data_IF_534967577665
#
_entry.id   IF_534967577665
#
_cell.length_a   1.000
_cell.length_b   1.000
_cell.length_c   1.000
_cell.angle_alpha   90.00
_cell.angle_beta   90.00
_cell.angle_gamma   90.00
#
_symmetry.space_group_name_H-M   'P 1'
#
loop_
_entity.id
_entity.type
_entity.pdbx_description
1 polymer ?
#
# COMPACT_ATOMS: atom_id res chain seq x y z
N UNK A 1 -55.43 44.86 19.85
CA UNK A 1 -55.21 44.11 18.75
C UNK A 1 -53.97 43.87 19.13
N UNK A 2 -52.91 44.56 19.57
CA UNK A 2 -51.38 44.00 19.55
C UNK A 2 -50.99 42.72 20.96
N UNK A 3 -51.59 42.48 21.89
CA UNK A 3 -51.75 41.28 22.76
C UNK A 3 -51.99 40.42 22.04
N UNK A 4 -53.07 39.81 20.72
CA UNK A 4 -52.99 38.52 20.52
C UNK A 4 -51.64 38.34 19.05
N UNK A 5 -51.50 39.44 18.24
CA UNK A 5 -50.05 39.23 17.69
C UNK A 5 -48.61 38.59 18.30
N UNK A 6 -48.36 39.27 20.01
CA UNK A 6 -47.73 38.55 20.59
C UNK A 6 -47.67 37.42 20.83
N UNK A 7 -48.65 36.57 21.30
CA UNK A 7 -49.26 35.49 21.29
C UNK A 7 -49.03 33.89 20.51
N UNK A 8 -49.34 34.74 18.72
CA UNK A 8 -48.79 34.25 18.34
C UNK A 8 -47.42 34.11 17.30
N UNK A 9 -46.67 34.91 17.64
CA UNK A 9 -45.58 34.71 17.48
C UNK A 9 -44.79 33.79 19.08
N UNK A 10 -45.28 33.53 19.77
CA UNK A 10 -44.20 32.66 20.78
C UNK A 10 -44.62 31.71 20.39
N UNK A 11 -46.22 30.89 19.85
CA UNK A 11 -45.85 29.76 19.68
C UNK A 11 -45.60 29.76 18.59
N UNK A 12 -44.98 30.14 17.42
CA UNK A 12 -44.57 30.12 16.51
C UNK A 12 -42.87 29.76 16.71
N UNK A 13 -42.32 30.60 17.34
CA UNK A 13 -40.98 30.03 18.27
C UNK A 13 -40.65 29.34 18.94
N UNK A 14 -41.76 28.33 19.62
CA UNK A 14 -41.61 27.32 20.18
C UNK A 14 -41.93 26.49 19.23
N UNK A 15 -42.27 26.41 18.07
CA UNK A 15 -42.60 25.26 17.05
C UNK A 15 -41.38 24.83 16.11
N UNK A 16 -40.59 26.27 15.85
CA UNK A 16 -39.10 26.09 15.46
C UNK A 16 -38.51 25.36 16.03
N UNK A 17 -38.04 25.95 17.22
CA UNK A 17 -37.48 25.16 18.53
C UNK A 17 -37.58 23.39 18.40
N UNK A 18 -39.15 22.95 18.73
CA UNK A 18 -39.13 21.54 18.70
C UNK A 18 -38.69 21.19 17.67
N UNK A 19 -38.75 21.33 16.23
CA UNK A 19 -38.52 20.79 14.77
C UNK A 19 -36.91 20.64 14.85
N UNK A 20 -36.41 21.73 15.41
CA UNK A 20 -34.86 22.01 15.30
C UNK A 20 -34.25 20.81 16.15
N UNK A 21 -34.93 20.47 17.67
CA UNK A 21 -34.61 19.85 18.29
C UNK A 21 -34.93 18.13 17.73
N UNK A 22 -36.07 17.59 16.96
CA UNK A 22 -35.85 16.56 16.46
C UNK A 22 -35.33 15.80 15.55
N UNK A 23 -35.05 16.91 14.20
CA UNK A 23 -34.10 16.80 13.21
C UNK A 23 -32.22 16.92 13.87
N UNK A 24 -32.03 17.25 15.01
CA UNK A 24 -31.08 16.97 15.79
C UNK A 24 -30.76 16.41 16.58
N UNK A 25 -31.83 15.26 16.76
CA UNK A 25 -31.84 14.00 17.54
C UNK A 25 -32.17 12.98 16.51
N UNK A 26 -32.40 13.35 15.35
CA UNK A 26 -32.31 12.05 13.54
C UNK A 26 -31.14 12.43 13.42
N UNK A 27 -31.10 13.43 12.88
CA UNK A 27 -29.30 12.95 13.14
C UNK A 27 -28.65 12.92 13.68
N UNK A 28 -28.32 13.06 14.96
CA UNK A 28 -27.37 12.39 15.86
C UNK A 28 -27.39 10.70 15.99
N UNK A 29 -29.12 10.20 15.78
CA UNK A 29 -29.16 9.23 16.11
C UNK A 29 -28.53 8.03 14.65
N UNK A 30 -28.82 9.05 13.40
CA UNK A 30 -28.19 8.29 12.23
C UNK A 30 -26.55 8.73 12.23
N UNK A 31 -25.81 9.86 12.52
CA UNK A 31 -24.54 9.41 12.84
C UNK A 31 -23.97 8.22 13.62
N UNK A 32 -24.64 8.38 15.04
CA UNK A 32 -24.14 7.21 15.73
C UNK A 32 -24.51 5.83 15.57
N UNK A 33 -25.60 5.62 14.44
CA UNK A 33 -25.46 4.11 14.04
C UNK A 33 -24.30 3.94 13.03
N UNK A 34 -23.65 4.84 12.58
CA UNK A 34 -22.45 4.38 11.67
C UNK A 34 -21.52 3.93 12.41
N UNK A 35 -21.25 4.60 13.44
CA UNK A 35 -20.32 4.09 14.67
C UNK A 35 -20.79 3.69 15.53
N UNK A 36 -21.81 2.28 15.89
CA UNK A 36 -22.01 1.63 16.70
C UNK A 36 -20.91 0.38 16.59
N UNK A 37 -20.74 -0.21 18.12
CA UNK A 37 -19.43 -1.27 18.15
C UNK A 37 -20.30 -2.50 17.48
N UNK A 38 -20.95 -2.53 17.06
CA UNK A 38 -21.00 -3.72 16.00
C UNK A 38 -20.90 -3.22 14.67
N UNK A 39 -21.14 -1.82 14.00
CA UNK A 39 -21.13 -1.74 13.32
C UNK A 39 -18.93 -1.49 12.82
N UNK A 40 -18.63 -1.48 13.70
CA UNK A 40 -17.00 -1.03 13.83
C UNK A 40 -16.49 -2.59 13.76
N UNK A 41 -16.96 -3.18 14.60
CA UNK A 41 -16.34 -4.87 14.46
C UNK A 41 -16.42 -5.58 13.15
N UNK A 42 -17.90 -5.18 12.66
CA UNK A 42 -18.17 -6.10 11.33
C UNK A 42 -17.22 -5.57 10.29
N UNK A 43 -17.09 -4.00 10.27
CA UNK A 43 -15.99 -3.56 9.26
C UNK A 43 -14.48 -3.62 9.38
N UNK A 44 -13.78 -3.36 10.66
CA UNK A 44 -12.65 -3.92 10.88
C UNK A 44 -11.89 -4.86 11.08
N UNK A 45 -13.16 -6.31 11.36
CA UNK A 45 -12.21 -7.32 11.56
C UNK A 45 -11.99 -8.18 10.00
N UNK A 46 -13.18 -7.49 9.05
CA UNK A 46 -12.82 -7.33 7.30
C UNK A 46 -11.75 -7.02 6.70
N UNK A 47 -11.02 -5.74 7.24
CA UNK A 47 -10.13 -4.64 6.66
C UNK A 47 -8.92 -5.27 7.33
N UNK A 48 -8.65 -5.24 9.26
CA UNK A 48 -7.80 -5.37 9.42
C UNK A 48 -7.35 -6.94 9.07
N UNK A 49 -8.01 -7.78 8.82
CA UNK A 49 -7.87 -9.17 8.67
C UNK A 49 -6.93 -9.18 6.86
N UNK A 50 -7.68 -8.53 6.35
CA UNK A 50 -6.90 -8.43 4.91
C UNK A 50 -5.64 -7.49 4.80
N UNK A 51 -5.95 -6.49 5.29
CA UNK A 51 -5.00 -5.57 5.43
C UNK A 51 -3.37 -6.24 6.32
N UNK A 52 -3.70 -7.13 7.15
CA UNK A 52 -2.84 -7.73 7.25
C UNK A 52 -1.77 -9.02 6.56
N UNK A 53 -3.05 -9.60 5.97
CA UNK A 53 -2.32 -10.13 5.11
C UNK A 53 -1.52 -9.57 3.79
N UNK A 54 -2.31 -8.49 3.47
CA UNK A 54 -1.35 -7.58 2.53
C UNK A 54 -0.09 -7.20 2.78
N UNK A 55 0.14 -7.05 3.87
CA UNK A 55 1.27 -6.43 4.51
C UNK A 55 2.35 -7.06 4.80
N UNK A 56 2.23 -8.50 5.26
CA UNK A 56 2.67 -9.52 5.51
C UNK A 56 3.98 -9.57 5.11
N UNK A 57 4.34 -9.95 3.73
CA UNK A 57 5.35 -9.89 2.83
C UNK A 57 6.08 -8.69 3.20
N UNK A 58 5.46 -7.36 2.89
CA UNK A 58 6.39 -6.07 3.09
C UNK A 58 7.10 -6.30 4.38
N UNK A 59 6.29 -6.26 5.19
CA UNK A 59 6.60 -6.36 6.80
C UNK A 59 7.92 -7.30 6.94
N UNK A 60 7.90 -8.46 5.89
CA UNK A 60 9.17 -9.35 5.61
C UNK A 60 10.23 -8.61 5.72
N UNK A 61 9.92 -8.13 4.56
CA UNK A 61 11.38 -7.03 3.98
C UNK A 61 11.99 -5.90 4.18
N UNK A 62 11.01 -5.20 4.86
CA UNK A 62 11.56 -3.75 5.35
C UNK A 62 11.27 -3.34 7.37
N UNK A 63 10.44 -4.40 7.37
CA UNK A 63 9.65 -4.48 8.84
C UNK A 63 10.52 -4.78 9.91
N UNK A 64 9.83 -5.51 11.32
CA UNK A 64 10.64 -6.08 12.11
C UNK A 64 10.45 -7.76 11.59
N UNK A 65 9.83 -8.40 10.94
CA UNK A 65 10.21 -9.67 10.60
C UNK A 65 9.38 -10.11 10.85
N UNK A 66 9.18 -11.71 10.90
CA UNK A 66 7.68 -12.83 11.76
C UNK A 66 7.20 -12.07 13.17
N UNK A 67 8.02 -11.49 13.82
CA UNK A 67 7.67 -10.84 15.10
C UNK A 67 6.50 -9.61 14.90
N UNK A 68 6.41 -9.22 14.22
CA UNK A 68 5.80 -7.99 14.11
C UNK A 68 4.77 -8.60 13.14
N UNK A 69 4.85 -8.88 12.29
CA UNK A 69 3.09 -9.67 11.09
C UNK A 69 2.82 -10.42 12.61
N UNK A 70 3.42 -11.43 13.69
CA UNK A 70 2.95 -12.17 14.66
C UNK A 70 2.07 -11.13 15.95
N UNK A 71 2.79 -10.13 15.88
CA UNK A 71 2.36 -9.12 16.62
C UNK A 71 1.09 -8.35 16.15
N UNK A 72 0.32 -8.17 14.83
CA UNK A 72 -0.62 -7.92 14.37
C UNK A 72 -1.70 -9.04 14.15
N UNK A 73 -1.41 -9.78 14.28
CA UNK A 73 -1.98 -10.95 14.44
C UNK A 73 -2.76 -11.09 15.71
N UNK A 74 -1.81 -11.48 16.73
CA UNK A 74 -2.67 -11.91 18.11
C UNK A 74 -3.28 -10.70 18.48
N UNK A 75 -3.21 -9.10 18.29
CA UNK A 75 -3.66 -8.25 18.37
C UNK A 75 -5.38 -8.30 17.44
N UNK A 76 -5.34 -9.06 16.60
CA UNK A 76 -6.75 -9.14 15.57
C UNK A 76 -7.24 -10.33 16.01
N UNK A 77 -6.57 -11.27 16.59
CA UNK A 77 -6.81 -12.60 17.46
C UNK A 77 -7.93 -12.38 18.50
N UNK A 78 -7.07 -11.69 19.59
CA UNK A 78 -7.81 -10.94 20.88
C UNK A 78 -9.15 -9.93 20.36
N UNK A 79 -9.14 -9.56 19.95
CA UNK A 79 -10.09 -8.67 19.57
C UNK A 79 -11.35 -9.54 18.98
N UNK A 80 -10.86 -10.25 17.83
CA UNK A 80 -12.03 -11.78 17.68
C UNK A 80 -12.33 -12.20 18.71
N UNK A 81 -11.24 -12.74 19.65
CA UNK A 81 -11.99 -13.85 20.99
C UNK A 81 -13.21 -12.81 21.67
N UNK A 82 -12.53 -12.07 21.76
CA UNK A 82 -13.78 -10.72 22.89
C UNK A 82 -15.35 -10.74 21.57
N UNK A 83 -15.11 -10.42 20.70
CA UNK A 83 -15.98 -10.56 20.36
C UNK A 83 -16.85 -11.93 20.22
N UNK A 84 -16.57 -13.24 19.90
CA UNK A 84 -17.38 -13.95 20.17
C UNK A 84 -17.61 -14.33 21.76
N UNK A 85 -17.12 -13.89 22.92
CA UNK A 85 -17.50 -13.56 24.27
C UNK A 85 -18.89 -12.86 24.10
N UNK A 86 -19.37 -11.93 22.96
CA UNK A 86 -20.45 -11.01 23.21
C UNK A 86 -20.08 -9.81 24.32
N UNK A 87 -18.67 -9.38 24.13
CA UNK A 87 -18.44 -8.24 24.72
C UNK A 87 -17.53 -7.56 23.47
N UNK A 88 -18.67 -6.89 22.50
CA UNK A 88 -18.69 -6.01 21.61
C UNK A 88 -18.06 -4.94 21.62
N UNK A 89 -18.18 -4.10 22.34
CA UNK A 89 -17.48 -3.05 22.57
C UNK A 89 -16.08 -2.99 23.07
N UNK A 90 -15.46 -3.83 24.04
CA UNK A 90 -14.35 -4.06 24.31
C UNK A 90 -13.34 -4.42 22.53
N UNK A 91 -14.05 -5.55 21.99
CA UNK A 91 -14.01 -5.89 20.44
C UNK A 91 -13.50 -4.82 20.06
N UNK A 92 -14.98 -3.62 19.45
CA UNK A 92 -14.44 -2.57 18.73
C UNK A 92 -13.31 -1.86 19.11
N UNK A 93 -13.40 -1.99 20.30
CA UNK A 93 -11.75 -1.07 20.89
C UNK A 93 -10.86 -1.56 20.42
N UNK A 94 -10.37 -2.82 20.68
CA UNK A 94 -9.63 -3.60 20.14
C UNK A 94 -9.09 -3.34 18.67
N UNK A 95 -10.39 -3.73 18.02
CA UNK A 95 -9.86 -3.79 16.18
C UNK A 95 -9.46 -2.32 15.41
N UNK A 96 -9.94 -1.28 16.66
CA UNK A 96 -9.37 -0.08 16.22
C UNK A 96 -8.02 0.06 16.80
N UNK A 97 -7.38 -0.66 17.78
CA UNK A 97 -6.19 -0.36 18.13
C UNK A 97 -5.64 -0.81 17.33
N UNK A 98 -5.61 -2.10 16.82
CA UNK A 98 -5.02 -3.05 15.42
C UNK A 98 -5.34 -2.31 14.31
N UNK A 99 -6.21 -1.56 13.73
CA UNK A 99 -6.04 -0.93 12.73
C UNK A 99 -5.16 0.55 12.98
N UNK A 100 -5.09 0.79 14.08
CA UNK A 100 -4.12 2.07 14.15
C UNK A 100 -2.68 1.30 14.26
N UNK A 101 -2.06 0.05 14.83
CA UNK A 101 -0.95 -0.67 14.63
C UNK A 101 -1.10 -1.11 13.12
N UNK A 102 -1.72 -1.53 12.28
CA UNK A 102 -1.57 -1.69 10.96
C UNK A 102 -1.45 -0.24 10.10
N UNK A 103 -1.86 0.79 10.52
CA UNK A 103 -1.54 1.61 9.82
C UNK A 103 0.81 2.69 10.31
N UNK A 104 0.23 2.37 11.18
CA UNK A 104 1.61 3.08 11.72
C UNK A 104 2.86 1.93 11.17
N UNK A 105 2.59 0.46 10.87
CA UNK A 105 3.39 -0.51 9.99
C UNK A 105 3.16 -0.04 8.73
N UNK A 106 2.32 0.32 8.41
CA UNK A 106 1.64 0.39 6.67
C UNK A 106 2.33 1.98 6.35
N UNK A 107 2.58 2.80 7.47
CA UNK A 107 2.94 3.82 6.54
C UNK A 107 5.15 4.12 6.64
N UNK A 108 5.23 3.26 7.63
CA UNK A 108 6.56 3.30 8.30
C UNK A 108 7.18 2.85 6.55
N UNK A 109 6.61 1.34 6.41
CA UNK A 109 6.95 0.63 4.84
C UNK A 109 6.65 1.16 3.55
N UNK A 110 5.72 1.81 3.62
CA UNK A 110 5.76 2.74 2.69
C UNK A 110 6.48 3.59 2.23
N UNK A 111 7.07 4.20 3.38
CA UNK A 111 8.29 5.48 3.11
C UNK A 111 9.20 4.87 2.87
N UNK A 112 10.35 3.14 3.26
CA UNK A 112 10.87 2.69 3.09
C UNK A 112 11.21 2.01 1.49
N UNK A 113 9.62 1.47 1.07
CA UNK A 113 9.80 0.93 -0.36
C UNK A 113 9.93 2.40 -1.56
N UNK A 114 9.09 3.83 -1.02
CA UNK A 114 9.61 4.79 -1.76
C UNK A 114 10.72 5.14 -1.88
N UNK A 115 11.60 5.30 -0.87
CA UNK A 115 13.29 5.41 -0.91
C UNK A 115 13.57 4.47 -1.84
N UNK A 116 13.64 3.33 -1.56
CA UNK A 116 14.24 2.17 -1.87
C UNK A 116 14.12 2.59 -3.93
N UNK A 117 12.97 2.25 -4.06
CA UNK A 117 12.16 2.42 -5.62
C UNK A 117 12.72 3.34 -6.46
N UNK A 118 12.96 4.83 -5.44
CA UNK A 118 13.68 6.09 -6.32
C UNK A 118 14.81 5.56 -6.16
N UNK A 119 16.05 5.86 -4.96
CA UNK A 119 17.12 5.09 -5.33
C UNK A 119 17.60 4.05 -6.78
N UNK A 120 16.98 2.99 -6.73
CA UNK A 120 16.89 2.46 -7.74
C UNK A 120 16.51 2.58 -9.23
N UNK A 121 15.91 2.98 -9.57
CA UNK A 121 15.15 3.82 -10.21
C UNK A 121 16.05 4.89 -10.79
N UNK A 122 16.59 5.90 -10.25
CA UNK A 122 18.21 6.44 -10.46
C UNK A 122 19.14 5.73 -11.54
N UNK A 123 19.51 4.38 -10.69
CA UNK A 123 20.28 3.43 -10.88
C UNK A 123 20.08 2.73 -11.97
N UNK A 124 18.83 2.56 -12.48
CA UNK A 124 18.31 2.04 -13.24
C UNK A 124 18.84 2.33 -14.94
N UNK A 125 17.91 3.76 -14.61
CA UNK A 125 18.48 4.84 -15.48
C UNK A 125 19.69 4.90 -15.59
N UNK A 126 20.32 5.30 -15.09
CA UNK A 126 22.24 5.47 -15.53
C UNK A 126 22.76 3.59 -15.83
N UNK A 127 22.26 3.09 -15.87
CA UNK A 127 22.50 1.71 -16.16
C UNK A 127 21.97 1.81 -17.73
N UNK A 128 21.04 2.33 -17.68
CA UNK A 128 20.65 1.99 -19.17
C UNK A 128 20.91 2.81 -19.95
N UNK A 129 21.47 4.38 -19.68
CA UNK A 129 22.16 5.23 -20.50
C UNK A 129 23.62 4.45 -20.73
N UNK A 130 24.56 3.97 -20.00
CA UNK A 130 25.62 3.32 -20.29
C UNK A 130 25.54 2.13 -21.32
N UNK A 131 24.46 1.47 -20.97
CA UNK A 131 24.36 0.10 -21.83
C UNK A 131 23.72 0.89 -23.33
N UNK A 132 23.11 1.77 -23.33
CA UNK A 132 22.63 2.50 -24.33
C UNK A 132 24.10 2.84 -25.45
N UNK A 133 25.05 3.20 -24.46
CA UNK A 133 26.31 4.01 -25.06
C UNK A 133 27.35 3.31 -25.70
N UNK A 134 27.23 2.24 -25.06
CA UNK A 134 27.86 1.09 -24.90
C UNK A 134 27.50 0.22 -26.18
N UNK A 135 26.39 0.27 -26.41
CA UNK A 135 26.01 -0.58 -27.24
C UNK A 135 25.61 0.06 -29.40
N UNK A 136 25.49 1.23 -28.66
CA UNK A 136 25.18 2.51 -29.94
C UNK A 136 27.21 2.85 -30.75
N UNK A 137 27.85 2.35 -30.37
CA UNK A 137 29.34 2.24 -30.89
C UNK A 137 29.12 1.26 -32.21
N UNK A 138 28.49 -0.11 -31.81
CA UNK A 138 28.23 -1.14 -32.93
C UNK A 138 26.86 -0.94 -33.58
N UNK A 139 26.48 0.42 -33.49
CA UNK A 139 24.86 0.75 -34.59
C UNK A 139 24.29 0.06 -34.22
N UNK A 140 23.73 -0.82 -33.06
CA UNK A 140 22.40 -1.24 -32.66
C UNK A 140 21.73 -0.65 -32.01
N UNK A 141 21.61 0.89 -31.28
CA UNK A 141 21.03 1.68 -30.59
C UNK A 141 20.21 1.38 -29.40
N UNK A 142 19.65 1.79 -29.20
CA UNK A 142 18.50 2.13 -27.74
C UNK A 142 17.89 0.23 -27.19
N UNK A 143 17.67 -0.11 -26.76
CA UNK A 143 17.39 -1.97 -25.97
C UNK A 143 15.93 -1.44 -25.83
N UNK A 144 14.91 -1.60 -26.82
CA UNK A 144 13.53 -1.69 -26.84
C UNK A 144 12.72 -1.93 -25.23
N UNK A 145 13.34 -3.08 -25.41
CA UNK A 145 12.63 -4.14 -23.87
C UNK A 145 13.01 -3.28 -22.99
N UNK A 146 14.12 -3.10 -22.68
CA UNK A 146 15.02 -2.41 -21.58
C UNK A 146 14.10 -0.72 -21.44
N UNK A 147 13.99 -0.04 -22.16
CA UNK A 147 13.13 1.42 -22.58
C UNK A 147 11.79 1.14 -21.52
N UNK A 148 11.31 0.07 -22.07
CA UNK A 148 9.97 -0.68 -21.63
C UNK A 148 9.99 -0.17 -20.45
N UNK A 149 10.62 -0.87 -19.91
CA UNK A 149 10.68 -2.09 -18.72
C UNK A 149 10.93 -0.86 -17.59
N UNK A 150 11.86 0.16 -17.94
CA UNK A 150 12.01 1.38 -17.58
C UNK A 150 11.46 2.25 -17.44
N UNK A 151 10.06 2.78 -18.10
CA UNK A 151 9.26 3.46 -18.46
C UNK A 151 8.24 2.91 -17.48
N UNK A 152 7.64 1.72 -17.63
CA UNK A 152 6.76 1.25 -17.09
C UNK A 152 7.34 1.35 -14.68
N UNK A 153 8.57 1.02 -15.06
CA UNK A 153 9.14 1.53 -13.36
C UNK A 153 8.77 2.58 -13.51
N UNK A 154 9.00 3.65 -14.12
CA UNK A 154 8.56 5.19 -13.53
C UNK A 154 7.24 5.44 -13.55
N UNK A 155 6.57 5.17 -14.97
CA UNK A 155 4.88 5.09 -14.17
C UNK A 155 4.35 4.47 -12.74
N UNK A 156 4.98 3.27 -12.82
CA UNK A 156 4.61 2.65 -10.93
C UNK A 156 5.07 3.29 -9.99
N UNK A 157 6.06 3.84 -10.26
CA UNK A 157 6.86 4.60 -9.05
C UNK A 157 6.24 5.77 -8.75
N UNK A 158 5.57 6.38 -10.03
CA UNK A 158 4.83 7.97 -10.35
C UNK A 158 3.52 7.90 -9.19
N UNK A 159 2.72 6.62 -9.74
CA UNK A 159 1.70 6.23 -9.27
C UNK A 159 1.49 6.32 -7.96
N UNK A 160 2.55 5.36 -7.24
CA UNK A 160 3.09 5.13 -5.91
C UNK A 160 2.97 6.31 -5.17
N UNK A 161 4.12 7.10 -5.94
CA UNK A 161 3.97 8.83 -4.87
C UNK A 161 3.11 9.31 -4.89
N UNK A 162 2.47 9.50 -5.79
CA UNK A 162 1.00 10.43 -5.93
C UNK A 162 0.11 10.16 -4.72
N UNK A 163 -0.60 8.62 -4.67
CA UNK A 163 -1.04 8.06 -3.19
C UNK A 163 -0.13 8.11 -2.05
N UNK A 164 0.64 8.43 -2.00
CA UNK A 164 1.55 8.65 -0.70
C UNK A 164 1.96 9.80 -0.12
N UNK A 165 1.99 10.73 -1.29
CA UNK A 165 1.90 12.05 -0.98
C UNK A 165 0.11 12.78 -0.86
N UNK A 166 -0.55 12.37 -1.47
CA UNK A 166 -2.30 12.46 -1.37
C UNK A 166 -2.83 12.12 0.25
N UNK A 167 -1.67 11.10 1.00
CA UNK A 167 -1.90 10.42 2.48
C UNK A 167 -1.56 11.84 2.98
N UNK A 168 -0.32 12.30 2.78
CA UNK A 168 -0.29 13.46 3.65
C UNK A 168 -0.76 14.52 4.09
N UNK A 169 -1.24 14.83 3.17
CA UNK A 169 -2.75 15.98 2.96
C UNK A 169 -3.84 15.51 3.56
N UNK A 170 -4.63 14.55 3.79
CA UNK A 170 -5.52 13.84 4.03
C UNK A 170 -5.32 13.83 5.43
N UNK A 171 -4.37 13.13 6.04
CA UNK A 171 -3.70 13.34 7.30
C UNK A 171 -4.33 11.76 7.88
N UNK A 172 -4.04 11.75 9.69
CA UNK A 172 -4.34 10.41 10.25
C UNK A 172 -5.55 9.69 10.38
N UNK A 173 -6.32 10.61 10.31
CA UNK A 173 -8.03 10.98 10.76
C UNK A 173 -8.61 9.71 9.77
N UNK A 174 -8.88 9.66 8.40
CA UNK A 174 -9.65 8.64 7.65
C UNK A 174 -9.45 7.37 7.58
N UNK A 175 -10.79 7.22 7.62
CA UNK A 175 -10.48 5.23 7.90
C UNK A 175 -10.31 4.91 5.92
N UNK A 176 -9.07 4.00 5.89
CA UNK A 176 -8.70 3.69 4.85
C UNK A 176 -7.33 4.21 4.74
N UNK A 177 -7.30 5.07 5.45
CA UNK A 177 -5.54 5.10 5.01
C UNK A 177 -4.15 4.14 4.71
N UNK A 178 -5.23 3.22 6.01
CA UNK A 178 -3.83 2.17 5.93
C UNK A 178 -4.07 0.92 4.37
N UNK A 179 -5.59 1.16 3.68
CA UNK A 179 -5.46 0.76 2.33
C UNK A 179 -4.97 1.28 1.52
N UNK A 180 -5.04 2.93 1.59
CA UNK A 180 -4.03 3.65 0.48
C UNK A 180 -2.35 3.64 0.53
N UNK A 181 -1.97 3.34 1.95
CA UNK A 181 -0.52 3.23 2.08
C UNK A 181 -0.23 1.62 1.61
N UNK A 182 -1.04 0.65 1.23
CA UNK A 182 -0.58 -0.58 0.91
C UNK A 182 -0.56 -0.48 -0.51
N UNK A 183 -1.74 0.02 -0.66
CA UNK A 183 -1.41 0.53 -2.45
C UNK A 183 -0.52 0.90 -2.96
N UNK A 184 0.00 2.02 -2.42
CA UNK A 184 1.28 2.90 -2.78
C UNK A 184 2.53 1.72 -2.83
N UNK A 185 2.61 1.08 -1.55
CA UNK A 185 3.45 -0.19 -1.13
C UNK A 185 3.42 -1.22 -2.56
N UNK A 186 2.59 -1.15 -3.28
CA UNK A 186 2.06 -2.32 -4.29
C UNK A 186 2.41 -1.97 -5.52
N UNK A 187 2.55 -0.89 -5.90
CA UNK A 187 2.74 0.69 -6.81
C UNK A 187 4.39 0.53 -6.80
N UNK A 188 4.89 0.52 -6.05
CA UNK A 188 6.74 0.70 -5.50
C UNK A 188 6.84 -0.69 -5.50
N UNK A 189 6.56 -2.14 -5.39
CA UNK A 189 6.98 -3.24 -5.47
C UNK A 189 6.87 -3.72 -7.07
N UNK A 190 6.15 -2.79 -7.90
CA UNK A 190 5.81 -2.87 -9.18
C UNK A 190 7.05 -2.21 -10.29
N UNK A 191 7.48 -0.95 -9.35
CA UNK A 191 8.15 -0.10 -9.93
C UNK A 191 9.32 -1.13 -9.92
N UNK A 192 10.31 -2.06 -8.87
CA UNK A 192 11.11 -2.68 -8.51
C UNK A 192 11.16 -3.99 -9.44
N UNK A 193 10.07 -4.56 -9.31
CA UNK A 193 10.00 -5.78 -10.66
C UNK A 193 10.50 -5.16 -11.89
N UNK A 194 9.71 -4.34 -12.31
CA UNK A 194 10.09 -3.44 -13.37
C UNK A 194 11.42 -3.38 -13.88
N UNK A 195 12.13 -2.87 -12.75
CA UNK A 195 13.74 -2.72 -12.92
C UNK A 195 14.46 -3.74 -12.62
N UNK A 196 13.95 -4.75 -12.04
CA UNK A 196 14.96 -6.46 -12.16
C UNK A 196 14.62 -7.05 -13.64
N UNK A 197 13.27 -6.76 -14.07
CA UNK A 197 13.42 -7.21 -15.66
C UNK A 197 14.01 -6.56 -16.94
N UNK A 198 14.11 -5.23 -16.34
CA UNK A 198 15.44 -4.29 -17.21
C UNK A 198 16.44 -4.91 -17.23
N UNK A 199 17.62 -5.09 -15.75
CA UNK A 199 18.43 -5.75 -15.55
C UNK A 199 18.33 -7.29 -15.92
N UNK A 200 17.39 -8.13 -16.48
CA UNK A 200 17.37 -9.48 -17.02
C UNK A 200 17.49 -9.42 -18.34
N UNK A 201 16.40 -8.15 -19.07
CA UNK A 201 16.87 -7.82 -20.95
C UNK A 201 17.71 -7.55 -20.86
N UNK A 202 18.50 -6.99 -19.97
CA UNK A 202 20.04 -6.36 -20.23
C UNK A 202 20.92 -7.90 -20.35
N UNK A 203 20.69 -8.78 -19.59
CA UNK A 203 21.82 -9.55 -19.37
C UNK A 203 21.58 -10.84 -20.53
N UNK A 204 20.17 -10.93 -20.25
CA UNK A 204 19.60 -12.04 -21.67
C UNK A 204 20.25 -11.61 -23.32
N UNK A 205 20.38 -10.27 -23.52
CA UNK A 205 20.73 -9.74 -24.55
C UNK A 205 22.02 -10.16 -25.10
N UNK A 206 22.90 -10.02 -24.00
CA UNK A 206 24.14 -10.25 -23.82
C UNK A 206 24.77 -11.61 -24.48
N UNK A 207 25.55 -11.37 -25.75
CA UNK A 207 25.89 -12.85 -26.71
C UNK A 207 27.27 -13.57 -25.91
N UNK A 208 26.84 -14.89 -25.41
CA UNK A 208 27.74 -15.46 -24.69
C UNK A 208 28.08 -16.71 -25.88
N UNK A 209 28.74 -17.08 -25.33
CA UNK A 209 29.96 -18.51 -26.62
C UNK A 209 28.80 -19.84 -26.13
N UNK A 210 28.51 -20.48 -26.92
CA UNK A 210 27.95 -21.72 -27.26
C UNK A 210 27.94 -22.78 -26.01
N UNK A 211 27.77 -23.02 -24.91
CA UNK A 211 27.57 -23.90 -24.04
C UNK A 211 26.23 -22.97 -23.38
N UNK A 212 24.98 -23.83 -23.58
CA UNK A 212 23.54 -23.02 -22.95
C UNK A 212 23.91 -23.33 -21.49
N UNK A 213 24.11 -24.37 -20.88
CA UNK A 213 24.07 -24.40 -19.20
C UNK A 213 25.33 -22.91 -19.07
N UNK A 214 26.59 -23.44 -19.41
CA UNK A 214 27.71 -21.96 -18.86
C UNK A 214 26.81 -21.03 -19.01
N UNK A 215 26.23 -20.75 -20.38
CA UNK A 215 25.93 -19.34 -20.31
C UNK A 215 25.17 -18.78 -19.15
N UNK A 216 24.04 -20.08 -19.30
CA UNK A 216 22.80 -19.52 -17.73
C UNK A 216 23.67 -19.32 -16.68
N UNK A 217 24.24 -20.08 -16.38
CA UNK A 217 25.05 -20.27 -14.38
C UNK A 217 25.94 -18.50 -14.99
N UNK A 218 26.64 -18.14 -16.21
CA UNK A 218 27.20 -17.02 -15.79
C UNK A 218 25.98 -15.76 -16.34
N UNK A 219 24.70 -16.05 -16.66
CA UNK A 219 23.93 -14.80 -16.70
C UNK A 219 23.01 -14.96 -15.53
N UNK A 220 23.34 -15.58 -14.89
CA UNK A 220 22.48 -15.31 -13.26
C UNK A 220 23.67 -14.78 -12.47
N UNK A 221 24.70 -15.38 -12.42
CA UNK A 221 25.85 -14.28 -12.17
C UNK A 221 26.14 -13.31 -12.38
N UNK A 222 26.29 -12.72 -13.60
CA UNK A 222 26.09 -11.33 -13.94
C UNK A 222 24.89 -10.48 -13.14
N UNK A 223 23.83 -11.22 -13.03
CA UNK A 223 22.23 -10.53 -12.79
C UNK A 223 22.81 -10.36 -11.09
N UNK A 224 22.75 -11.78 -10.45
CA UNK A 224 23.23 -11.41 -9.40
C UNK A 224 24.33 -10.22 -8.81
N UNK A 225 25.59 -10.33 -9.38
CA UNK A 225 26.48 -9.06 -9.34
C UNK A 225 25.83 -7.48 -9.79
N UNK A 226 24.90 -7.20 -10.57
CA UNK A 226 24.77 -6.49 -11.01
C UNK A 226 23.71 -5.76 -9.95
N UNK A 227 22.62 -6.66 -9.88
CA UNK A 227 21.43 -5.74 -8.74
C UNK A 227 22.28 -5.63 -7.26
N UNK A 228 23.33 -6.33 -6.68
CA UNK A 228 23.93 -6.43 -5.48
C UNK A 228 24.67 -5.00 -5.65
N UNK A 229 25.68 -4.69 -6.89
CA UNK A 229 26.15 -2.93 -6.66
C UNK A 229 25.38 -2.77 -7.06
N UNK A 230 24.04 -2.54 -7.89
CA UNK A 230 23.02 -1.02 -8.10
C UNK A 230 22.00 -0.87 -6.83
N UNK A 231 21.76 -2.30 -6.52
CA UNK A 231 20.45 -2.43 -5.01
C UNK A 231 20.61 -2.55 -3.87
N UNK A 232 21.84 -2.67 -3.53
CA UNK A 232 22.31 -3.51 -2.10
C UNK A 232 21.39 -4.13 -1.31
N UNK A 233 20.00 -3.98 -1.82
CA UNK A 233 19.19 -5.08 -0.40
C UNK A 233 19.02 -6.49 -0.82
N UNK A 234 18.14 -7.31 -0.54
CA UNK A 234 18.41 -8.54 -0.75
C UNK A 234 16.72 -8.09 -2.04
N UNK A 235 17.54 -8.81 -3.02
CA UNK A 235 16.48 -8.74 -4.37
C UNK A 235 15.76 -9.95 -4.46
N UNK A 236 16.26 -11.30 -4.09
CA UNK A 236 15.63 -12.35 -3.83
C UNK A 236 14.18 -12.66 -3.18
N UNK A 237 14.46 -11.97 -2.18
CA UNK A 237 13.28 -11.36 -1.42
C UNK A 237 12.73 -10.58 -1.83
N UNK A 238 12.60 -9.47 -1.99
CA UNK A 238 11.83 -9.38 -2.91
C UNK A 238 11.36 -9.39 -4.27
N UNK A 239 12.35 -10.47 -5.35
CA UNK A 239 11.92 -11.07 -6.50
C UNK A 239 10.60 -12.23 -5.52
N UNK A 240 11.27 -13.00 -4.44
CA UNK A 240 10.20 -13.87 -3.95
C UNK A 240 8.83 -13.34 -3.69
N UNK A 241 8.79 -12.12 -2.74
CA UNK A 241 7.68 -11.79 -2.55
C UNK A 241 6.95 -10.99 -3.78
N UNK A 242 7.60 -10.97 -5.36
CA UNK A 242 6.64 -10.71 -6.17
C UNK A 242 5.59 -11.37 -6.65
N UNK A 243 6.18 -12.59 -6.70
CA UNK A 243 5.57 -14.10 -7.50
C UNK A 243 4.64 -14.26 -6.26
N UNK A 244 4.18 -13.43 -5.17
CA UNK A 244 2.50 -13.72 -4.22
C UNK A 244 2.20 -13.49 -4.64
N UNK A 245 1.57 -13.64 -5.30
CA UNK A 245 -0.08 -13.81 -6.29
C UNK A 245 -1.31 -12.72 -5.23
N UNK A 246 -0.94 -13.19 -4.15
CA UNK A 246 -1.93 -11.71 -3.63
C UNK A 246 -2.32 -10.44 -4.36
N UNK A 247 -1.66 -10.03 -4.52
CA UNK A 247 -1.48 -8.91 -5.56
C UNK A 247 -1.98 -8.72 -6.68
N UNK A 248 -1.73 -9.70 -7.54
CA UNK A 248 -2.23 -9.77 -8.78
C UNK A 248 -3.67 -10.55 -8.89
N UNK A 249 -4.26 -10.88 -8.00
CA UNK A 249 -5.88 -11.30 -7.44
C UNK A 249 -6.54 -10.53 -7.15
N UNK A 250 -6.17 -9.30 -6.95
CA UNK A 250 -7.02 -8.05 -6.80
C UNK A 250 -7.21 -7.31 -7.99
N UNK A 251 -6.08 -6.84 -9.03
CA UNK A 251 -5.43 -6.29 -10.10
C UNK A 251 -7.29 -6.68 -10.87
N UNK A 252 -7.96 -7.98 -10.70
CA UNK A 252 -8.51 -8.38 -11.44
C UNK A 252 -10.16 -8.13 -11.24
N UNK A 253 -10.42 -8.09 -9.28
CA UNK A 253 -11.63 -7.65 -9.65
C UNK A 253 -11.72 -6.05 -9.24
N UNK A 254 -10.97 -5.36 -9.81
CA UNK A 254 -10.74 -4.02 -9.60
C UNK A 254 -11.68 -3.11 -11.00
#
# INVERSE_FOLDING_TARGET
MIRRLFLAALVFINIISLTSAVNAQEGEKQYNAQYSPTSVVKRLSYENFRNIKLLRSAILNYGGGEAEVQKLIDQYADATALYFQDKTEEAASKFTENEREIFKVAKKIAGDYHKDSSEFLTKGIKRNVQVSIERGVDGKGRDAVMDKYLENAKISLKKGSAIFEDYKYTGDKTTGSAKRLITSIYYYRMAKQNLFMMYQAHIDGMKLDQDKKKDQEMKDQMFDKLIKEDYKADYKKDMQDNKNKVYVSMEKKI
#
